data_IF_010201725387
#
_entry.id   IF_010201725387
#
_cell.length_a   1.000
_cell.length_b   1.000
_cell.length_c   1.000
_cell.angle_alpha   90.00
_cell.angle_beta   90.00
_cell.angle_gamma   90.00
#
_symmetry.space_group_name_H-M   'P 1'
#
loop_
_entity.id
_entity.type
_entity.pdbx_description
1 polymer ?
#
# COMPACT_ATOMS: atom_id res chain seq x y z
N UNK A 1 68.25 -45.06 17.06
CA UNK A 1 68.44 -45.11 16.10
C UNK A 1 66.79 -45.56 15.24
N UNK A 2 66.28 -44.59 14.80
CA UNK A 2 64.92 -44.95 13.79
C UNK A 2 63.43 -45.91 14.68
N UNK A 3 62.62 -45.18 14.69
CA UNK A 3 61.86 -44.31 13.35
C UNK A 3 60.52 -43.92 13.48
N UNK A 4 59.78 -42.77 13.59
CA UNK A 4 58.98 -41.87 13.23
C UNK A 4 57.44 -42.86 12.71
N UNK A 5 56.55 -41.89 13.28
CA UNK A 5 55.36 -42.97 13.01
C UNK A 5 54.31 -42.05 13.56
N UNK A 6 54.04 -41.00 13.40
CA UNK A 6 53.01 -40.30 13.93
C UNK A 6 52.33 -39.37 12.39
N UNK A 7 50.76 -39.64 12.48
CA UNK A 7 50.46 -39.96 11.05
C UNK A 7 49.64 -37.95 11.05
N UNK A 8 49.89 -37.69 9.48
CA UNK A 8 49.44 -36.52 9.40
C UNK A 8 48.62 -36.78 8.67
N UNK A 9 47.25 -36.56 9.85
CA UNK A 9 45.57 -36.26 9.71
C UNK A 9 45.32 -35.07 9.18
N UNK A 10 45.86 -34.84 7.96
CA UNK A 10 45.05 -33.97 6.97
C UNK A 10 43.66 -33.91 6.92
N UNK A 11 42.96 -32.93 7.54
CA UNK A 11 41.51 -32.77 7.42
C UNK A 11 40.92 -32.16 6.55
N UNK A 12 40.25 -33.09 5.74
CA UNK A 12 39.27 -32.53 4.33
C UNK A 12 38.74 -31.02 4.39
N UNK A 13 39.67 -30.01 3.65
CA UNK A 13 39.05 -28.84 3.43
C UNK A 13 37.38 -29.06 2.84
N UNK A 14 36.83 -28.62 3.56
CA UNK A 14 34.69 -28.75 3.76
C UNK A 14 35.06 -27.64 2.16
N UNK A 15 35.47 -28.35 0.68
CA UNK A 15 34.63 -27.52 0.13
C UNK A 15 33.35 -26.95 0.13
N UNK A 16 33.41 -25.74 0.77
CA UNK A 16 32.33 -25.50 0.44
C UNK A 16 31.27 -24.62 -0.37
N UNK A 17 30.35 -24.99 -0.75
CA UNK A 17 29.07 -25.35 -1.25
C UNK A 17 29.30 -24.13 -1.91
N UNK A 18 29.34 -22.93 -2.90
CA UNK A 18 28.52 -21.90 -3.55
C UNK A 18 27.20 -21.82 -3.83
N UNK A 19 26.44 -21.78 -3.54
CA UNK A 19 25.07 -22.20 -4.10
C UNK A 19 24.59 -20.76 -3.66
N UNK A 20 24.81 -19.73 -3.30
CA UNK A 20 23.88 -18.09 -3.38
C UNK A 20 25.22 -17.60 -4.05
N UNK A 21 24.58 -16.21 -4.29
CA UNK A 21 24.92 -15.23 -4.67
C UNK A 21 24.25 -14.16 -4.28
N UNK A 22 25.11 -12.78 -3.99
CA UNK A 22 24.70 -11.30 -3.48
C UNK A 22 25.36 -10.35 -4.41
N UNK A 23 24.87 -9.00 -4.38
CA UNK A 23 25.18 -7.98 -4.97
C UNK A 23 25.50 -7.51 -4.06
N UNK A 24 26.64 -6.73 -3.53
CA UNK A 24 26.81 -5.88 -2.23
C UNK A 24 27.15 -4.72 -2.21
N UNK A 25 26.41 -3.71 -1.62
CA UNK A 25 26.45 -2.38 -1.80
C UNK A 25 26.52 -1.85 -0.51
N UNK A 26 27.26 -0.28 -0.67
CA UNK A 26 27.40 0.76 1.19
C UNK A 26 25.75 1.72 1.24
N UNK A 27 25.11 1.76 2.25
CA UNK A 27 24.13 2.45 2.74
C UNK A 27 25.05 3.13 3.80
N UNK A 28 25.39 4.70 3.95
CA UNK A 28 25.48 5.27 5.30
C UNK A 28 27.07 4.57 5.95
N UNK A 29 27.85 4.10 5.25
CA UNK A 29 29.04 3.30 5.80
C UNK A 29 28.93 2.13 5.78
N UNK A 30 27.47 1.32 6.34
CA UNK A 30 27.27 -0.05 6.33
C UNK A 30 26.93 -0.80 5.04
N UNK A 31 27.66 -1.84 5.45
CA UNK A 31 27.74 -3.71 3.83
C UNK A 31 26.34 -3.49 4.16
N UNK A 32 25.53 -3.79 2.98
CA UNK A 32 24.24 -4.36 2.73
C UNK A 32 24.55 -5.52 1.60
N UNK A 33 23.45 -6.00 1.09
CA UNK A 33 23.56 -6.80 0.17
C UNK A 33 21.91 -7.15 0.06
N UNK A 34 22.24 -7.89 -1.47
CA UNK A 34 20.66 -8.30 -2.14
C UNK A 34 21.02 -9.53 -2.91
N UNK A 35 20.09 -10.67 -2.83
CA UNK A 35 20.24 -11.76 -4.02
C UNK A 35 19.91 -10.94 -5.33
N UNK A 36 21.20 -11.59 -5.83
CA UNK A 36 21.27 -11.80 -7.94
C UNK A 36 20.62 -11.72 -8.43
N UNK A 37 19.49 -13.28 -7.95
CA UNK A 37 18.64 -12.81 -8.32
C UNK A 37 17.30 -12.26 -8.90
N UNK A 38 17.21 -10.96 -7.53
CA UNK A 38 16.51 -10.21 -7.84
C UNK A 38 17.24 -8.57 -8.68
N UNK A 39 18.54 -8.86 -9.15
CA UNK A 39 18.94 -7.75 -9.81
C UNK A 39 18.80 -7.69 -11.25
N UNK A 40 18.18 -6.90 -11.89
CA UNK A 40 18.13 -7.00 -13.43
C UNK A 40 19.08 -6.17 -14.40
N UNK A 41 20.01 -5.09 -13.38
CA UNK A 41 20.89 -4.50 -13.88
C UNK A 41 21.61 -3.48 -13.31
N UNK A 42 22.43 -2.80 -13.08
CA UNK A 42 23.20 -1.76 -11.98
C UNK A 42 23.82 -1.10 -13.14
N UNK A 43 23.91 0.36 -12.86
CA UNK A 43 23.54 1.17 -13.58
C UNK A 43 24.78 2.59 -12.86
N UNK A 44 25.79 3.25 -13.19
CA UNK A 44 26.05 4.78 -12.90
C UNK A 44 24.91 5.99 -13.85
N UNK A 45 24.04 6.45 -13.31
CA UNK A 45 23.18 7.12 -13.92
C UNK A 45 23.29 8.45 -12.86
N UNK A 46 23.40 9.89 -14.13
CA UNK A 46 23.28 11.16 -13.36
C UNK A 46 22.04 11.31 -12.96
N UNK A 47 21.58 12.40 -13.20
CA UNK A 47 20.41 12.86 -12.84
C UNK A 47 19.02 12.25 -13.34
N UNK A 48 18.10 11.17 -12.65
CA UNK A 48 17.04 11.17 -13.00
C UNK A 48 15.71 12.01 -13.16
N UNK A 49 14.71 12.02 -13.39
CA UNK A 49 13.70 12.98 -13.55
C UNK A 49 13.18 12.89 -11.91
N UNK A 50 13.21 13.92 -11.62
CA UNK A 50 12.68 14.45 -10.16
C UNK A 50 11.27 14.66 -10.03
N UNK A 51 9.87 13.75 -9.30
CA UNK A 51 8.79 13.79 -9.46
C UNK A 51 8.66 14.72 -7.99
N UNK A 52 7.68 15.86 -8.39
CA UNK A 52 7.33 17.02 -7.59
C UNK A 52 6.31 15.80 -6.62
N UNK A 53 6.04 16.17 -5.23
CA UNK A 53 4.74 15.64 -4.19
C UNK A 53 4.94 14.40 -4.37
N UNK A 54 5.84 13.30 -4.46
CA UNK A 54 6.44 12.18 -4.34
C UNK A 54 6.89 12.04 -2.67
N UNK A 55 6.85 10.53 -2.37
CA UNK A 55 6.96 10.22 -0.34
C UNK A 55 8.57 10.58 -0.83
N UNK A 56 9.27 10.77 0.37
CA UNK A 56 10.34 11.48 0.57
C UNK A 56 11.67 10.63 -0.17
N UNK A 57 11.46 9.37 0.06
CA UNK A 57 12.31 8.42 -0.44
C UNK A 57 12.15 8.26 -2.00
N UNK A 58 11.15 8.11 -2.82
CA UNK A 58 10.92 8.43 -3.99
C UNK A 58 11.44 9.93 -4.73
N UNK A 59 12.74 9.57 -4.91
CA UNK A 59 13.23 10.70 -5.66
C UNK A 59 12.89 11.05 -7.18
N UNK A 60 12.61 10.31 -7.72
CA UNK A 60 12.28 10.44 -9.28
C UNK A 60 11.94 9.17 -9.96
N UNK A 61 12.07 9.40 -11.48
CA UNK A 61 11.87 8.25 -12.40
C UNK A 61 13.63 8.60 -13.52
N UNK A 62 13.61 7.04 -13.77
CA UNK A 62 14.57 7.08 -15.01
C UNK A 62 14.25 6.12 -16.10
N UNK A 63 14.56 6.62 -17.11
CA UNK A 63 14.37 5.99 -18.58
C UNK A 63 15.25 5.05 -18.94
N UNK A 64 15.22 3.43 -18.57
CA UNK A 64 15.74 2.29 -18.84
C UNK A 64 15.57 2.07 -20.06
N UNK A 65 16.19 2.52 -21.52
CA UNK A 65 15.83 1.61 -22.70
C UNK A 65 14.25 1.92 -22.74
N UNK A 66 13.66 2.80 -22.61
CA UNK A 66 12.10 2.88 -23.12
C UNK A 66 11.21 2.56 -21.83
N UNK A 67 11.72 1.78 -20.82
CA UNK A 67 11.11 1.45 -19.63
C UNK A 67 11.39 2.28 -18.67
N UNK A 68 10.15 3.92 -18.07
CA UNK A 68 10.11 4.53 -17.23
C UNK A 68 10.10 3.79 -15.73
N UNK A 69 11.38 4.02 -14.65
CA UNK A 69 11.68 3.10 -13.59
C UNK A 69 11.14 4.32 -12.96
N UNK A 70 10.82 3.58 -11.28
CA UNK A 70 10.87 4.57 -10.24
C UNK A 70 11.92 4.33 -9.67
N UNK A 71 12.59 5.43 -8.91
CA UNK A 71 13.93 5.45 -8.09
C UNK A 71 13.75 5.66 -6.42
N UNK A 72 14.16 5.02 -5.93
CA UNK A 72 14.10 4.87 -4.80
C UNK A 72 15.21 4.98 -3.52
N UNK A 73 15.43 5.72 -2.78
CA UNK A 73 16.58 5.77 -1.98
C UNK A 73 16.46 5.36 -0.53
N UNK A 74 17.10 4.09 -0.70
CA UNK A 74 16.94 3.01 0.43
C UNK A 74 17.52 3.62 2.12
N UNK A 75 18.41 4.83 2.26
CA UNK A 75 18.68 5.42 3.37
C UNK A 75 17.18 5.90 3.78
N UNK A 76 16.32 6.84 2.57
CA UNK A 76 15.24 8.02 3.42
C UNK A 76 14.49 6.84 3.62
N UNK A 77 14.18 5.54 2.77
CA UNK A 77 13.20 4.41 3.08
C UNK A 77 13.15 4.35 4.56
N UNK A 78 14.75 3.75 4.99
CA UNK A 78 15.19 3.26 6.48
C UNK A 78 15.33 4.39 7.44
N UNK A 79 15.03 5.60 6.93
CA UNK A 79 14.83 6.60 8.06
C UNK A 79 16.67 6.96 8.34
N UNK A 80 17.18 6.51 7.79
CA UNK A 80 18.56 6.62 8.04
C UNK A 80 18.98 8.27 7.75
N UNK A 81 19.46 8.89 9.08
CA UNK A 81 19.99 10.04 8.68
C UNK A 81 21.20 10.00 7.53
N UNK A 82 20.74 11.10 6.58
CA UNK A 82 22.03 11.18 5.60
C UNK A 82 21.87 12.75 5.48
N UNK A 83 23.43 13.12 4.83
CA UNK A 83 23.74 14.34 4.31
C UNK A 83 23.09 14.48 2.70
N UNK A 84 22.59 15.92 2.57
CA UNK A 84 22.16 16.52 1.29
C UNK A 84 22.55 16.04 0.11
N UNK A 85 22.66 15.58 -0.78
CA UNK A 85 23.82 14.87 -2.08
C UNK A 85 24.45 16.04 -2.66
N UNK A 86 25.32 16.06 -3.07
CA UNK A 86 25.51 17.32 -4.09
C UNK A 86 24.78 17.24 -5.45
N UNK A 87 24.53 18.35 -6.22
CA UNK A 87 23.82 18.82 -7.11
C UNK A 87 23.72 17.84 -8.17
N UNK A 88 25.90 17.51 -8.51
CA UNK A 88 25.97 17.27 -9.96
C UNK A 88 26.80 15.47 -9.24
N UNK A 89 26.49 15.13 -8.36
CA UNK A 89 27.44 13.70 -8.07
C UNK A 89 26.71 12.78 -9.07
N UNK A 90 27.32 11.77 -9.55
CA UNK A 90 26.49 10.42 -10.33
C UNK A 90 25.94 9.57 -9.26
N UNK A 91 24.99 9.01 -9.38
CA UNK A 91 24.67 7.97 -8.47
C UNK A 91 24.21 6.65 -8.98
N UNK A 92 25.10 5.66 -7.33
CA UNK A 92 24.98 4.09 -8.12
C UNK A 92 23.88 3.50 -8.27
N UNK A 93 23.17 2.95 -9.04
CA UNK A 93 21.51 2.34 -9.39
C UNK A 93 21.92 0.69 -9.22
N UNK A 94 21.04 0.32 -8.62
CA UNK A 94 20.90 -1.23 -8.46
C UNK A 94 19.18 -1.27 -9.32
N UNK A 95 18.95 -1.76 -10.21
CA UNK A 95 17.82 -2.05 -10.63
C UNK A 95 17.28 -3.37 -10.47
N UNK A 96 16.37 -3.61 -9.90
CA UNK A 96 15.71 -5.05 -8.80
C UNK A 96 14.27 -5.06 -10.05
N UNK A 97 14.04 -6.26 -9.59
CA UNK A 97 12.93 -7.03 -10.38
C UNK A 97 12.18 -7.68 -9.46
N UNK A 98 11.18 -7.05 -9.10
CA UNK A 98 10.31 -7.71 -8.01
C UNK A 98 8.66 -8.16 -8.49
N UNK A 99 8.31 -9.97 -8.57
CA UNK A 99 6.77 -9.57 -9.23
C UNK A 99 6.98 -9.59 -10.87
N UNK A 100 5.94 -8.23 -11.16
CA UNK A 100 6.26 -8.03 -12.35
C UNK A 100 6.84 -6.30 -12.74
N UNK A 101 7.37 -5.85 -11.83
CA UNK A 101 7.82 -4.56 -11.19
C UNK A 101 9.57 -4.40 -11.71
N UNK A 102 10.24 -3.33 -11.98
CA UNK A 102 11.48 -2.80 -12.47
C UNK A 102 11.64 -1.88 -10.89
N UNK A 103 12.04 -1.57 -10.12
CA UNK A 103 12.44 -0.80 -9.56
C UNK A 103 13.78 -0.23 -9.48
N UNK A 104 14.04 0.89 -9.71
CA UNK A 104 15.99 1.56 -9.44
C UNK A 104 15.92 1.72 -8.10
N UNK A 105 16.91 1.31 -7.17
CA UNK A 105 17.65 1.52 -5.84
C UNK A 105 18.25 2.21 -6.42
N UNK A 106 19.11 3.69 -5.14
CA UNK A 106 20.08 4.41 -5.28
C UNK A 106 21.19 3.68 -4.08
N UNK A 107 22.22 3.97 -4.16
CA UNK A 107 22.52 3.07 -3.06
C UNK A 107 23.95 4.33 -2.47
N UNK A 108 24.50 4.27 -1.98
CA UNK A 108 26.26 4.82 -1.98
C UNK A 108 26.97 4.53 -2.80
N UNK A 109 27.60 3.03 -2.53
CA UNK A 109 28.79 2.62 -3.63
C UNK A 109 28.30 0.93 -3.46
N UNK A 110 27.96 0.64 -5.28
CA UNK A 110 28.17 -1.03 -4.79
C UNK A 110 29.63 -2.07 -5.47
N UNK A 111 30.29 -2.43 -4.82
CA UNK A 111 31.39 -3.12 -4.28
C UNK A 111 31.42 -4.23 -5.23
N UNK A 112 31.04 -5.30 -4.91
CA UNK A 112 31.16 -6.19 -5.73
C UNK A 112 30.19 -7.25 -6.33
N UNK A 113 30.29 -8.68 -6.58
CA UNK A 113 29.34 -9.76 -6.58
C UNK A 113 29.67 -10.79 -5.68
N UNK A 114 29.51 -11.38 -4.57
CA UNK A 114 30.13 -12.38 -3.71
C UNK A 114 28.99 -13.82 -3.39
N UNK A 115 29.73 -14.64 -3.73
CA UNK A 115 29.22 -16.21 -3.48
C UNK A 115 29.57 -17.11 -2.12
N UNK A 116 28.38 -16.71 -1.67
CA UNK A 116 28.66 -17.55 -0.08
C UNK A 116 27.69 -18.79 -0.24
N UNK A 117 27.69 -20.08 0.51
CA UNK A 117 26.61 -20.68 1.07
C UNK A 117 25.23 -20.20 1.92
N UNK A 118 24.39 -20.80 1.04
CA UNK A 118 22.93 -20.46 1.87
C UNK A 118 23.11 -20.71 3.67
N UNK A 119 23.94 -21.58 3.57
CA UNK A 119 23.54 -22.42 5.24
C UNK A 119 24.73 -21.15 6.31
N UNK A 120 25.67 -20.36 5.44
CA UNK A 120 26.04 -19.17 6.00
C UNK A 120 25.27 -18.17 6.50
N UNK A 121 23.99 -18.12 6.17
CA UNK A 121 23.40 -17.27 5.90
C UNK A 121 22.84 -16.83 7.26
N UNK A 122 23.48 -16.30 8.89
CA UNK A 122 22.17 -16.24 10.02
C UNK A 122 20.82 -15.55 10.33
N UNK A 123 20.29 -15.74 11.12
CA UNK A 123 19.07 -15.35 10.83
C UNK A 123 19.13 -13.82 11.39
N UNK A 124 18.29 -12.39 11.09
CA UNK A 124 18.54 -11.47 11.40
C UNK A 124 18.21 -11.13 13.04
N UNK A 125 19.30 -10.52 13.74
CA UNK A 125 19.62 -10.26 15.42
C UNK A 125 18.55 -8.82 15.38
N UNK A 126 18.09 -8.44 16.07
CA UNK A 126 17.29 -7.06 16.80
C UNK A 126 18.83 -6.42 17.42
N UNK A 127 20.24 -6.50 17.08
CA UNK A 127 20.89 -5.49 17.31
C UNK A 127 21.02 -4.61 15.81
N UNK A 128 20.45 -5.03 15.27
CA UNK A 128 20.47 -4.25 13.42
C UNK A 128 19.65 -3.23 13.53
N UNK A 129 19.25 -2.48 14.37
CA UNK A 129 17.89 -2.05 14.91
C UNK A 129 17.83 -0.39 14.02
N UNK A 130 18.36 -0.12 13.55
CA UNK A 130 18.58 1.05 12.68
C UNK A 130 17.15 0.78 11.52
N UNK A 131 17.12 -0.48 11.23
CA UNK A 131 16.19 -0.86 9.87
C UNK A 131 15.40 -2.08 10.48
N UNK A 132 13.89 -2.07 10.27
CA UNK A 132 13.62 -3.18 10.86
C UNK A 132 13.74 -4.17 10.05
N UNK A 133 13.36 -5.39 10.79
CA UNK A 133 14.37 -6.65 10.94
C UNK A 133 13.04 -7.44 9.80
N UNK A 134 12.17 -7.28 9.66
CA UNK A 134 11.10 -7.69 9.01
C UNK A 134 11.72 -7.36 7.39
N UNK A 135 12.62 -6.73 7.05
CA UNK A 135 13.14 -5.80 6.07
C UNK A 135 14.47 -6.80 5.47
N UNK A 136 15.00 -7.51 6.60
CA UNK A 136 16.47 -8.20 6.72
C UNK A 136 15.98 -9.66 6.42
N UNK A 137 16.87 -10.37 5.09
CA UNK A 137 16.19 -11.85 5.33
C UNK A 137 17.02 -12.77 6.39
N UNK A 138 18.58 -12.21 6.27
CA UNK A 138 19.72 -12.48 7.11
C UNK A 138 20.57 -11.87 7.48
N UNK A 139 21.91 -12.11 7.67
CA UNK A 139 23.57 -11.84 7.88
C UNK A 139 24.47 -12.30 7.46
N UNK A 140 25.36 -12.20 6.70
CA UNK A 140 26.17 -12.75 6.32
C UNK A 140 27.74 -12.48 6.74
N UNK A 141 28.73 -13.14 7.27
CA UNK A 141 29.91 -12.85 7.77
C UNK A 141 30.72 -13.17 6.63
N UNK A 142 31.20 -12.83 5.97
CA UNK A 142 31.73 -13.39 4.83
C UNK A 142 33.46 -12.33 4.51
N UNK A 143 34.83 -12.99 4.79
CA UNK A 143 36.02 -12.68 4.40
C UNK A 143 36.02 -11.56 5.81
N UNK A 144 35.83 -11.70 6.91
CA UNK A 144 35.56 -10.80 8.40
C UNK A 144 34.63 -9.62 8.07
N UNK A 145 34.38 -9.79 6.95
CA UNK A 145 33.12 -8.43 6.77
C UNK A 145 31.68 -9.07 6.75
N UNK A 146 31.13 -8.24 7.36
CA UNK A 146 29.22 -8.30 7.89
C UNK A 146 28.54 -8.00 6.87
N UNK A 147 27.94 -8.18 6.21
CA UNK A 147 26.60 -8.28 4.84
C UNK A 147 25.07 -8.19 5.55
N UNK A 148 24.62 -7.26 5.77
CA UNK A 148 23.09 -7.24 6.27
C UNK A 148 22.56 -7.57 4.72
N UNK A 149 21.74 -9.02 4.62
CA UNK A 149 21.16 -8.97 3.26
C UNK A 149 19.74 -8.60 3.83
N UNK A 150 19.58 -8.00 2.58
CA UNK A 150 18.39 -7.07 2.54
C UNK A 150 17.24 -8.25 1.77
N UNK A 151 15.86 -8.34 2.26
CA UNK A 151 14.57 -8.96 1.40
C UNK A 151 14.00 -8.23 0.66
N UNK A 152 14.24 -7.97 -0.29
CA UNK A 152 13.73 -6.68 -1.60
C UNK A 152 12.54 -7.30 -1.92
N UNK A 153 12.17 -8.18 -1.72
CA UNK A 153 10.69 -9.07 -1.92
C UNK A 153 9.56 -8.09 -0.94
N UNK A 154 9.96 -8.52 0.45
CA UNK A 154 9.22 -7.83 1.55
C UNK A 154 9.39 -6.23 1.33
N UNK A 155 10.37 -5.68 1.07
CA UNK A 155 10.47 -4.41 1.05
C UNK A 155 9.56 -3.73 -0.57
N UNK A 156 9.42 -4.54 -1.35
CA UNK A 156 8.50 -3.87 -2.31
C UNK A 156 7.43 -4.40 -3.00
N UNK A 157 7.29 -5.63 -2.37
CA UNK A 157 5.91 -6.50 -2.46
C UNK A 157 4.80 -5.45 -2.33
N UNK A 158 4.02 -5.44 -3.04
CA UNK A 158 2.59 -4.54 -2.82
C UNK A 158 1.24 -5.31 -2.14
N UNK A 159 2.04 -5.83 -0.89
CA UNK A 159 1.51 -6.30 0.03
C UNK A 159 2.38 -6.62 1.39
N UNK A 160 2.43 -5.38 1.91
CA UNK A 160 2.79 -4.54 3.37
C UNK A 160 2.13 -4.93 4.25
N UNK A 161 1.76 -6.24 4.69
CA UNK A 161 0.62 -6.44 5.93
C UNK A 161 1.97 -5.80 6.91
N UNK A 162 1.70 -5.15 7.59
CA UNK A 162 2.16 -4.26 8.68
C UNK A 162 0.78 -4.95 10.07
N UNK A 163 1.76 -5.48 10.94
CA UNK A 163 1.89 -5.74 12.51
C UNK A 163 1.13 -7.00 12.40
N UNK A 164 2.30 -7.61 12.79
CA UNK A 164 2.36 -8.67 13.58
C UNK A 164 1.81 -8.52 15.14
N UNK A 165 0.78 -9.16 15.37
CA UNK A 165 0.40 -9.65 16.67
C UNK A 165 1.37 -9.47 18.00
N UNK A 166 0.81 -8.82 19.06
CA UNK A 166 1.56 -8.76 20.29
C UNK A 166 1.47 -10.45 20.34
N UNK A 167 2.64 -11.08 20.57
CA UNK A 167 3.03 -12.79 21.17
C UNK A 167 1.58 -13.35 21.89
N UNK A 168 0.65 -14.21 21.43
CA UNK A 168 0.00 -15.14 22.26
C UNK A 168 0.91 -16.04 22.25
N UNK A 169 1.58 -16.81 23.37
CA UNK A 169 2.27 -17.97 23.49
C UNK A 169 1.29 -19.48 22.81
N UNK A 170 2.68 -19.82 21.89
CA UNK A 170 1.85 -21.30 21.85
C UNK A 170 1.17 -22.44 22.70
N UNK A 171 -0.14 -22.38 22.62
CA UNK A 171 -1.43 -23.08 22.66
C UNK A 171 -0.97 -24.11 21.92
N UNK A 172 -0.75 -25.62 22.38
CA UNK A 172 -0.61 -27.02 22.02
C UNK A 172 -2.83 -27.46 21.89
N UNK A 173 -2.26 -27.39 20.94
CA UNK A 173 -4.01 -27.84 20.25
C UNK A 173 -4.41 -29.08 21.02
N UNK A 174 -4.58 -28.83 22.37
CA UNK A 174 -5.76 -29.89 23.03
C UNK A 174 -7.09 -29.57 22.79
N UNK A 175 -7.77 -30.76 22.44
CA UNK A 175 -9.05 -30.15 21.72
C UNK A 175 -10.18 -30.35 22.96
N UNK A 176 -10.40 -28.99 23.27
CA UNK A 176 -11.51 -29.10 24.99
C UNK A 176 -12.85 -29.22 24.44
N UNK A 177 -13.57 -29.61 25.82
CA UNK A 177 -15.15 -29.95 24.84
C UNK A 177 -16.06 -28.93 24.92
N UNK A 178 -17.11 -29.24 23.94
CA UNK A 178 -17.79 -28.20 23.49
C UNK A 178 -18.62 -27.31 24.91
N UNK A 179 -18.56 -26.55 25.21
CA UNK A 179 -19.62 -25.24 25.92
C UNK A 179 -21.01 -25.84 25.33
N UNK A 180 -21.51 -25.86 27.00
CA UNK A 180 -23.39 -26.28 27.11
C UNK A 180 -24.26 -25.27 26.52
N UNK A 181 -25.22 -25.74 25.78
CA UNK A 181 -26.34 -25.04 24.89
C UNK A 181 -27.03 -23.56 26.11
N UNK A 182 -27.04 -22.70 24.75
CA UNK A 182 -27.51 -21.66 24.79
C UNK A 182 -27.42 -20.70 23.71
N UNK A 183 -26.78 -20.59 22.71
CA UNK A 183 -25.74 -20.18 21.77
C UNK A 183 -26.48 -20.14 20.14
N UNK A 184 -27.71 -19.43 19.81
CA UNK A 184 -27.81 -20.30 18.68
C UNK A 184 -26.81 -20.35 17.75
N UNK A 185 -26.60 -21.27 16.98
CA UNK A 185 -26.33 -22.45 15.60
C UNK A 185 -25.35 -21.18 14.57
N UNK A 186 -26.53 -20.13 14.63
CA UNK A 186 -26.03 -18.83 13.82
C UNK A 186 -25.54 -18.36 14.11
N UNK A 187 -24.81 -17.39 15.69
CA UNK A 187 -24.06 -16.48 16.34
C UNK A 187 -22.96 -17.08 16.36
N UNK A 188 -22.58 -18.07 16.58
CA UNK A 188 -21.72 -18.76 16.60
C UNK A 188 -20.54 -19.33 15.16
N UNK A 189 -21.65 -18.85 13.80
CA UNK A 189 -20.76 -19.12 12.48
C UNK A 189 -19.99 -17.85 12.27
N UNK A 190 -21.05 -16.71 12.53
CA UNK A 190 -21.01 -15.24 11.90
C UNK A 190 -19.32 -14.59 12.36
N UNK A 191 -18.87 -15.25 13.87
CA UNK A 191 -17.85 -15.39 14.26
C UNK A 191 -16.11 -15.54 13.51
N UNK A 192 -16.77 -17.04 12.93
CA UNK A 192 -15.89 -17.42 11.93
C UNK A 192 -14.87 -16.59 11.09
N UNK A 193 -16.53 -16.44 10.04
CA UNK A 193 -16.67 -15.08 8.87
C UNK A 193 -15.62 -14.15 9.47
N UNK A 194 -15.90 -13.54 10.53
CA UNK A 194 -15.33 -12.16 10.69
C UNK A 194 -13.49 -12.40 11.07
N UNK A 195 -13.60 -13.51 11.91
CA UNK A 195 -11.85 -13.48 12.03
C UNK A 195 -11.12 -14.29 10.59
N UNK A 196 -12.03 -14.98 9.55
CA UNK A 196 -11.58 -15.48 8.48
C UNK A 196 -11.26 -14.16 7.44
N UNK A 197 -12.52 -13.11 7.82
CA UNK A 197 -12.02 -12.15 6.69
C UNK A 197 -11.05 -11.39 7.11
N UNK A 198 -10.70 -10.86 8.57
CA UNK A 198 -9.55 -10.10 8.73
C UNK A 198 -8.42 -10.90 8.80
N UNK A 199 -8.20 -12.28 8.69
CA UNK A 199 -6.77 -12.82 8.77
C UNK A 199 -6.69 -13.03 6.94
N UNK A 200 -7.56 -12.89 5.89
CA UNK A 200 -7.42 -13.37 5.03
C UNK A 200 -7.40 -12.14 3.75
N UNK A 201 -8.43 -11.47 4.19
CA UNK A 201 -8.26 -10.20 3.87
C UNK A 201 -8.20 -8.96 3.79
N UNK A 202 -8.08 -8.83 5.62
CA UNK A 202 -8.05 -7.21 5.84
C UNK A 202 -9.00 -6.57 6.24
N UNK A 203 -9.54 -7.55 6.47
CA UNK A 203 -11.04 -6.86 6.49
C UNK A 203 -12.05 -6.88 7.56
N UNK A 204 -12.10 -5.90 8.45
CA UNK A 204 -12.64 -5.86 10.01
C UNK A 204 -13.92 -5.49 10.26
N UNK A 205 -14.65 -6.64 10.51
CA UNK A 205 -16.08 -6.62 10.47
C UNK A 205 -16.14 -6.11 12.34
N UNK A 206 -16.91 -4.52 11.99
CA UNK A 206 -17.43 -3.33 12.62
C UNK A 206 -18.93 -2.66 12.71
N UNK A 207 -18.92 -1.60 13.49
CA UNK A 207 -20.17 -1.05 13.38
C UNK A 207 -19.68 -0.34 11.98
N UNK A 208 -19.16 0.48 10.91
CA UNK A 208 -18.88 0.48 9.75
C UNK A 208 -19.55 -0.35 9.13
N UNK A 209 -19.51 -1.75 9.00
CA UNK A 209 -19.83 -2.66 7.89
C UNK A 209 -20.80 -3.89 8.28
N UNK A 210 -21.35 -4.14 9.95
CA UNK A 210 -21.23 -5.31 10.38
C UNK A 210 -22.89 -5.65 9.65
N UNK A 211 -23.83 -4.42 9.38
CA UNK A 211 -25.11 -4.77 8.79
C UNK A 211 -24.96 -5.54 7.13
N UNK A 212 -23.95 -4.91 6.67
CA UNK A 212 -23.81 -5.39 5.27
C UNK A 212 -23.25 -7.19 5.12
N UNK A 213 -22.16 -7.43 6.19
CA UNK A 213 -21.56 -8.60 6.48
C UNK A 213 -22.48 -9.21 6.80
N UNK A 214 -23.62 -8.86 8.01
CA UNK A 214 -24.65 -9.64 8.22
C UNK A 214 -26.00 -10.47 7.17
N UNK A 215 -25.87 -9.08 6.66
CA UNK A 215 -26.72 -9.30 5.24
C UNK A 215 -26.09 -10.61 4.18
N UNK A 216 -25.11 -9.93 4.12
CA UNK A 216 -24.05 -11.06 3.54
C UNK A 216 -24.21 -12.39 3.56
N UNK A 217 -24.01 -12.70 4.79
CA UNK A 217 -23.30 -13.35 5.10
C UNK A 217 -24.98 -14.42 5.19
N UNK A 218 -26.00 -14.27 5.14
CA UNK A 218 -27.21 -15.32 4.78
C UNK A 218 -27.54 -15.73 3.51
N UNK A 219 -26.89 -14.72 2.59
CA UNK A 219 -26.41 -14.99 1.19
C UNK A 219 -25.98 -16.45 1.08
N UNK A 220 -24.43 -16.31 1.46
CA UNK A 220 -23.59 -16.72 1.64
C UNK A 220 -23.16 -18.45 2.37
N UNK A 221 -24.66 -18.66 3.32
CA UNK A 221 -25.10 -19.77 3.41
C UNK A 221 -25.76 -20.49 2.77
N UNK A 222 -26.99 -19.71 2.07
CA UNK A 222 -27.85 -20.25 1.07
C UNK A 222 -27.19 -20.99 -0.41
N UNK A 223 -25.85 -20.19 -0.63
CA UNK A 223 -25.24 -20.66 -1.90
C UNK A 223 -24.61 -22.03 -1.70
N UNK A 224 -24.07 -22.38 -0.39
CA UNK A 224 -22.96 -23.67 0.28
C UNK A 224 -24.38 -24.49 1.05
N UNK A 225 -25.55 -24.45 1.04
CA UNK A 225 -26.46 -25.19 1.78
C UNK A 225 -26.15 -25.44 3.06
N UNK A 226 -25.33 -25.06 3.54
CA UNK A 226 -24.95 -25.08 5.57
C UNK A 226 -23.98 -26.09 5.55
N UNK A 227 -23.02 -26.68 4.69
CA UNK A 227 -22.48 -27.54 4.67
C UNK A 227 -21.02 -27.44 4.35
N UNK A 228 -20.33 -25.84 4.06
CA UNK A 228 -19.28 -25.46 4.18
C UNK A 228 -19.46 -23.73 3.90
N UNK A 229 -19.46 -23.24 5.26
CA UNK A 229 -19.65 -21.39 5.44
C UNK A 229 -18.15 -20.83 5.57
N UNK A 230 -17.31 -21.70 5.91
CA UNK A 230 -15.79 -21.32 6.10
C UNK A 230 -15.22 -20.58 5.31
N UNK A 231 -14.40 -19.50 5.52
CA UNK A 231 -13.37 -18.79 4.28
C UNK A 231 -12.16 -19.79 4.46
N UNK A 232 -11.89 -20.68 3.94
CA UNK A 232 -10.24 -21.35 3.59
C UNK A 232 -9.39 -20.84 3.06
N UNK A 233 -9.80 -19.56 2.43
CA UNK A 233 -8.47 -19.27 1.49
C UNK A 233 -8.74 -17.48 0.83
N UNK A 234 -7.60 -16.75 0.59
CA UNK A 234 -8.16 -15.05 0.16
C UNK A 234 -9.01 -15.16 -1.35
N UNK A 235 -9.06 -16.36 -1.78
CA UNK A 235 -9.96 -16.33 -3.22
C UNK A 235 -11.56 -16.84 -2.37
N UNK A 236 -11.94 -17.62 -1.14
CA UNK A 236 -13.05 -17.31 -0.47
C UNK A 236 -13.48 -15.84 -0.18
N UNK A 237 -12.48 -15.78 0.45
CA UNK A 237 -12.45 -14.05 1.29
C UNK A 237 -12.85 -13.44 0.43
N UNK A 238 -12.33 -13.05 -0.70
CA UNK A 238 -12.47 -12.20 -2.17
C UNK A 238 -13.68 -12.34 -2.90
N UNK A 239 -13.89 -13.58 -3.15
CA UNK A 239 -15.83 -14.11 -3.37
C UNK A 239 -16.71 -13.23 -2.45
N UNK A 240 -16.51 -13.65 -0.74
CA UNK A 240 -17.36 -13.08 -0.21
C UNK A 240 -17.80 -11.84 0.00
N UNK A 241 -16.61 -10.93 -0.45
CA UNK A 241 -16.29 -9.39 -0.86
C UNK A 241 -16.74 -8.39 -2.07
N UNK A 242 -17.10 -9.88 -2.95
CA UNK A 242 -17.64 -9.27 -4.58
C UNK A 242 -18.68 -8.32 -4.66
N UNK A 243 -19.61 -8.35 -3.78
CA UNK A 243 -20.63 -7.04 -3.53
C UNK A 243 -20.43 -6.30 -2.19
N UNK A 244 -19.41 -6.36 -1.77
CA UNK A 244 -18.91 -5.03 -0.86
C UNK A 244 -18.62 -3.80 -1.79
N UNK A 245 -17.96 -4.06 -2.73
CA UNK A 245 -17.13 -2.58 -3.19
C UNK A 245 -18.18 -1.87 -3.94
N UNK A 246 -17.65 -0.63 -3.84
CA UNK A 246 -18.97 0.49 -4.51
C UNK A 246 -18.69 0.72 -6.12
N UNK A 247 -19.56 1.03 -6.48
CA UNK A 247 -19.43 1.21 -8.01
C UNK A 247 -18.05 1.37 -8.69
N UNK A 248 -17.57 1.21 -9.76
CA UNK A 248 -16.16 2.01 -10.63
C UNK A 248 -15.24 1.97 -9.57
N UNK A 249 -15.10 0.88 -8.26
CA UNK A 249 -13.80 0.74 -7.18
C UNK A 249 -12.67 0.09 -8.12
N UNK A 250 -11.46 1.19 -7.78
CA UNK A 250 -10.20 0.64 -8.97
C UNK A 250 -10.01 1.32 -10.41
N UNK A 251 -11.09 1.83 -10.80
CA UNK A 251 -11.25 2.43 -11.80
C UNK A 251 -12.10 4.07 -12.23
N UNK A 252 -11.92 4.46 -13.69
CA UNK A 252 -12.71 5.82 -13.83
C UNK A 252 -14.09 5.60 -13.49
N UNK A 253 -14.63 7.02 -12.63
CA UNK A 253 -15.97 6.68 -12.69
C UNK A 253 -17.03 6.70 -13.74
N UNK A 254 -17.82 5.88 -14.36
CA UNK A 254 -18.85 6.15 -14.89
C UNK A 254 -20.09 7.03 -15.27
N UNK A 255 -20.64 7.51 -15.78
CA UNK A 255 -21.41 8.86 -16.36
C UNK A 255 -22.28 8.61 -14.92
N UNK A 256 -23.19 7.23 -14.82
CA UNK A 256 -24.29 7.37 -14.13
C UNK A 256 -23.60 7.42 -12.31
N UNK A 257 -22.57 6.87 -11.79
CA UNK A 257 -21.67 7.04 -10.66
C UNK A 257 -21.60 8.62 -10.40
N UNK A 258 -20.81 9.19 -11.78
CA UNK A 258 -20.41 10.85 -11.86
C UNK A 258 -21.86 11.84 -11.75
N UNK A 259 -22.56 11.67 -12.32
CA UNK A 259 -23.78 12.23 -12.07
C UNK A 259 -24.86 12.19 -10.69
N UNK A 260 -24.36 10.92 -10.03
CA UNK A 260 -25.04 10.56 -8.64
C UNK A 260 -24.06 11.47 -8.04
N UNK A 261 -23.06 11.28 -8.00
CA UNK A 261 -21.98 12.08 -6.84
C UNK A 261 -22.39 13.44 -6.91
N UNK A 262 -22.12 14.19 -8.17
CA UNK A 262 -22.45 15.51 -8.77
C UNK A 262 -23.93 16.27 -8.23
N UNK A 263 -25.05 15.46 -8.08
CA UNK A 263 -26.30 15.74 -7.49
C UNK A 263 -25.94 15.81 -5.92
N UNK A 264 -25.38 15.02 -5.68
CA UNK A 264 -25.35 14.70 -4.13
C UNK A 264 -23.68 16.03 -3.18
N UNK A 265 -23.52 16.84 -4.07
CA UNK A 265 -22.16 17.60 -3.74
C UNK A 265 -23.24 18.74 -3.52
N UNK A 266 -22.69 19.23 -2.05
CA UNK A 266 -23.40 20.48 -1.11
C UNK A 266 -23.22 21.89 -2.40
N UNK A 267 -23.81 22.76 -1.93
CA UNK A 267 -24.00 24.42 -3.14
C UNK A 267 -22.68 24.93 -1.92
N UNK A 268 -21.59 25.50 -2.87
CA UNK A 268 -20.59 26.14 -2.31
C UNK A 268 -20.16 26.73 -3.38
N UNK A 269 -19.52 28.33 -2.70
CA UNK A 269 -19.17 29.73 -3.35
C UNK A 269 -17.61 30.22 -2.69
N UNK A 270 -17.37 29.17 -1.76
CA UNK A 270 -16.15 29.46 -1.45
C UNK A 270 -14.68 29.49 -2.91
N UNK A 271 -13.90 30.43 -3.05
CA UNK A 271 -12.87 30.54 -3.74
C UNK A 271 -12.49 29.15 -4.04
N UNK A 272 -11.71 28.65 -3.00
CA UNK A 272 -10.98 27.71 -2.57
C UNK A 272 -11.67 26.66 -2.22
N UNK A 273 -12.02 25.17 -2.45
CA UNK A 273 -12.32 23.94 -2.39
C UNK A 273 -11.46 22.87 -1.86
N UNK A 274 -11.46 22.42 -0.78
CA UNK A 274 -10.09 21.20 -0.11
C UNK A 274 -10.85 20.58 -0.16
N UNK A 275 -10.67 19.18 -1.05
CA UNK A 275 -10.79 17.96 -0.94
C UNK A 275 -9.76 16.82 0.10
N UNK A 276 -10.39 16.31 0.71
CA UNK A 276 -9.10 14.76 1.03
C UNK A 276 -10.17 13.53 0.75
N UNK A 277 -9.47 12.87 -0.01
CA UNK A 277 -9.47 12.01 -0.42
C UNK A 277 -8.50 10.66 0.35
N UNK A 278 -8.83 10.23 1.07
CA UNK A 278 -8.03 8.60 1.51
C UNK A 278 -8.24 7.42 1.09
N UNK A 279 -7.19 6.62 1.05
CA UNK A 279 -6.89 5.62 0.02
C UNK A 279 -7.10 5.87 -1.19
N UNK A 280 -6.40 6.51 -2.04
CA UNK A 280 -6.26 6.93 -3.50
C UNK A 280 -6.15 6.06 -4.34
N UNK A 281 -5.31 4.73 -3.66
CA UNK A 281 -5.03 3.91 -4.57
C UNK A 281 -4.38 4.09 -5.85
N UNK A 282 -4.47 3.84 -6.87
CA UNK A 282 -4.10 4.27 -8.26
C UNK A 282 -4.42 5.49 -8.54
N UNK A 283 -5.32 6.34 -8.36
CA UNK A 283 -5.31 7.47 -8.65
C UNK A 283 -7.21 7.76 -9.14
N UNK A 284 -7.23 6.23 -9.59
CA UNK A 284 -8.84 6.69 -10.49
C UNK A 284 -9.60 7.60 -9.88
N UNK A 285 -9.81 7.25 -8.45
CA UNK A 285 -11.11 7.69 -7.62
C UNK A 285 -10.23 9.51 -7.78
N UNK A 286 -9.30 9.13 -7.18
CA UNK A 286 -8.89 11.39 -7.42
C UNK A 286 -8.69 12.19 -8.62
N UNK A 287 -8.53 11.20 -9.80
CA UNK A 287 -8.64 12.07 -11.23
C UNK A 287 -10.59 11.84 -11.57
N UNK A 288 -11.19 11.61 -11.08
CA UNK A 288 -12.66 11.02 -11.25
C UNK A 288 -13.26 12.20 -10.04
N UNK A 289 -12.88 12.57 -9.27
CA UNK A 289 -13.64 13.47 -7.96
C UNK A 289 -12.92 14.65 -8.62
N UNK A 290 -11.69 15.04 -9.41
CA UNK A 290 -11.19 16.31 -9.70
C UNK A 290 -12.03 16.52 -10.93
N UNK A 291 -12.69 15.76 -11.87
CA UNK A 291 -13.84 16.08 -13.12
C UNK A 291 -14.81 16.79 -12.23
N UNK A 292 -15.45 15.82 -11.02
CA UNK A 292 -16.79 15.78 -11.03
C UNK A 292 -16.77 17.34 -10.33
N UNK A 293 -15.48 17.90 -9.85
CA UNK A 293 -15.42 18.90 -8.75
C UNK A 293 -15.62 19.85 -9.96
N UNK A 294 -14.65 19.92 -10.64
CA UNK A 294 -14.42 20.86 -11.60
C UNK A 294 -15.59 21.12 -12.27
N UNK A 295 -16.78 20.40 -12.72
CA UNK A 295 -17.70 20.46 -13.26
C UNK A 295 -18.71 21.40 -12.50
N UNK A 296 -18.76 20.60 -11.38
CA UNK A 296 -19.59 21.53 -10.31
C UNK A 296 -19.46 22.63 -9.71
N UNK A 297 -18.09 22.98 -9.26
CA UNK A 297 -17.86 23.93 -8.91
C UNK A 297 -16.86 25.07 -9.85
N UNK A 298 -17.20 25.31 -11.67
CA UNK A 298 -16.53 25.82 -12.22
C UNK A 298 -15.53 27.16 -12.06
N UNK A 299 -16.37 28.32 -10.91
CA UNK A 299 -15.67 29.48 -10.48
C UNK A 299 -14.60 28.87 -9.61
N UNK A 300 -14.60 27.80 -8.87
CA UNK A 300 -13.75 27.58 -7.83
C UNK A 300 -12.58 26.94 -7.95
N UNK A 301 -11.73 27.44 -7.30
CA UNK A 301 -9.79 26.57 -6.97
C UNK A 301 -10.07 25.61 -6.65
N UNK A 302 -10.14 24.22 -6.89
CA UNK A 302 -10.06 23.04 -6.40
C UNK A 302 -8.68 22.54 -5.80
N UNK A 303 -8.63 22.19 -4.61
CA UNK A 303 -7.16 21.10 -4.57
C UNK A 303 -7.92 20.06 -3.78
N UNK A 304 -7.15 18.74 -4.38
CA UNK A 304 -7.72 17.41 -3.51
C UNK A 304 -6.92 16.99 -3.07
N UNK A 305 -6.15 16.58 -1.75
CA UNK A 305 -5.49 16.04 -1.04
C UNK A 305 -5.49 14.55 -1.10
N UNK A 306 -4.55 13.78 -1.75
CA UNK A 306 -5.31 12.16 -1.98
C UNK A 306 -3.69 11.16 -1.47
N UNK A 307 -4.27 10.49 -0.52
CA UNK A 307 -3.81 10.27 0.58
C UNK A 307 -3.85 8.54 0.35
N UNK A 308 -2.67 7.40 0.32
CA UNK A 308 -2.75 6.35 0.52
C UNK A 308 -1.43 5.76 1.23
N UNK A 309 -1.81 4.56 2.29
CA UNK A 309 -0.63 4.32 2.83
C UNK A 309 -0.10 2.82 2.13
N UNK A 310 -0.53 2.66 0.58
CA UNK A 310 0.59 1.95 0.06
C UNK A 310 1.06 2.54 -1.04
N UNK A 311 2.71 2.68 -0.62
CA UNK A 311 3.56 3.35 -1.83
C UNK A 311 3.44 3.62 -2.97
N UNK A 312 3.43 2.15 -3.22
CA UNK A 312 3.52 1.70 -4.67
C UNK A 312 2.12 2.24 -5.36
N UNK A 313 0.96 2.43 -4.92
CA UNK A 313 0.05 3.02 -5.35
C UNK A 313 0.21 4.45 -5.58
N UNK A 314 0.61 4.98 -4.32
CA UNK A 314 0.67 6.46 -4.29
C UNK A 314 1.86 7.19 -5.60
N UNK A 315 2.91 6.38 -5.43
CA UNK A 315 3.79 6.77 -6.13
C UNK A 315 3.66 6.82 -8.06
N UNK A 316 2.80 5.66 -8.27
CA UNK A 316 2.05 5.86 -9.66
C UNK A 316 1.13 6.43 -10.35
N UNK A 317 0.00 7.21 -9.04
CA UNK A 317 -1.09 7.74 -9.48
C UNK A 317 -0.98 9.25 -10.12
N UNK A 318 0.47 9.67 -9.94
CA UNK A 318 0.45 10.74 -11.07
C UNK A 318 0.58 10.24 -12.28
N UNK A 319 1.29 9.03 -12.45
CA UNK A 319 1.58 8.62 -13.63
C UNK A 319 0.92 8.34 -14.58
N UNK A 320 -1.40 8.30 -13.84
CA UNK A 320 -2.15 7.50 -14.28
C UNK A 320 -2.12 7.33 -15.95
N UNK A 321 -2.09 6.76 -16.41
CA UNK A 321 -2.69 6.82 -18.09
C UNK A 321 -3.71 5.60 -18.49
N UNK A 322 -4.46 5.33 -19.53
CA UNK A 322 -5.65 4.41 -19.38
C UNK A 322 -5.21 4.19 -21.15
N UNK A 323 -5.54 3.16 -21.78
CA UNK A 323 -5.14 2.76 -22.86
C UNK A 323 -6.11 3.38 -23.90
N UNK A 324 -7.46 3.61 -23.88
CA UNK A 324 -8.49 4.07 -24.40
C UNK A 324 -9.90 4.63 -23.92
N UNK A 325 -10.03 5.77 -24.75
CA UNK A 325 -10.74 6.55 -23.79
C UNK A 325 -12.17 7.09 -25.18
N UNK A 326 -13.61 6.67 -24.71
CA UNK A 326 -14.60 7.09 -25.89
C UNK A 326 -14.32 8.49 -26.50
N UNK A 327 -14.31 8.94 -27.80
CA UNK A 327 -15.09 10.28 -27.49
C UNK A 327 -16.04 11.28 -26.88
N UNK A 328 -17.11 10.01 -26.77
CA UNK A 328 -18.59 10.59 -25.57
C UNK A 328 -17.97 10.72 -24.25
N UNK A 329 -17.01 10.11 -24.22
CA UNK A 329 -16.66 10.31 -22.75
C UNK A 329 -16.38 11.51 -22.46
N UNK A 330 -16.89 11.86 -21.26
CA UNK A 330 -16.99 13.33 -20.32
C UNK A 330 -15.53 13.55 -19.96
N UNK A 331 -14.46 12.35 -19.96
CA UNK A 331 -12.97 12.22 -19.47
C UNK A 331 -12.20 13.04 -21.00
N UNK A 332 -12.78 12.60 -21.61
CA UNK A 332 -11.82 12.76 -23.03
C UNK A 332 -11.20 14.14 -23.25
N UNK A 333 -11.89 15.77 -23.08
CA UNK A 333 -11.96 16.65 -23.07
C UNK A 333 -11.15 17.56 -21.45
N UNK A 334 -10.60 16.29 -20.95
CA UNK A 334 -9.59 16.73 -19.96
C UNK A 334 -8.07 15.76 -19.47
N UNK A 335 -7.89 15.25 -21.09
CA UNK A 335 -6.98 14.65 -21.55
C UNK A 335 -6.00 14.68 -22.22
N UNK A 336 -5.50 14.37 -22.24
CA UNK A 336 -4.36 14.12 -23.88
C UNK A 336 -3.62 13.25 -23.85
N UNK A 337 -3.60 12.66 -25.55
CA UNK A 337 -2.93 11.30 -25.85
C UNK A 337 -1.32 11.39 -25.98
N UNK A 338 -0.61 10.43 -25.53
CA UNK A 338 0.49 10.26 -25.64
C UNK A 338 1.07 9.82 -27.08
N UNK A 339 2.08 9.55 -27.18
CA UNK A 339 2.49 9.03 -28.19
C UNK A 339 2.46 7.41 -28.82
N UNK A 340 2.28 6.77 -27.67
CA UNK A 340 2.11 5.01 -27.78
C UNK A 340 0.34 5.37 -27.73
N UNK A 341 -0.21 6.26 -28.00
CA UNK A 341 -1.68 5.97 -28.33
C UNK A 341 -2.07 6.06 -27.05
N UNK A 342 -2.01 6.47 -25.70
CA UNK A 342 -2.55 5.85 -24.06
C UNK A 342 -3.11 7.22 -23.91
N UNK A 343 -3.85 7.20 -22.65
CA UNK A 343 -4.40 8.90 -22.74
C UNK A 343 -4.03 9.45 -20.88
N UNK A 344 -3.85 10.04 -21.27
CA UNK A 344 -3.27 11.02 -19.95
C UNK A 344 -4.01 12.16 -19.55
N UNK A 345 -4.41 12.48 -17.77
CA UNK A 345 -4.86 13.30 -17.56
C UNK A 345 -3.96 14.78 -17.95
N UNK A 346 -4.81 15.64 -18.23
CA UNK A 346 -3.83 17.06 -18.91
C UNK A 346 -3.75 17.77 -17.40
N UNK A 347 -2.52 18.75 -17.75
CA UNK A 347 -1.75 19.42 -16.63
C UNK A 347 -2.79 20.20 -15.68
N UNK A 348 -3.58 20.83 -15.94
CA UNK A 348 -4.82 21.36 -15.58
C UNK A 348 -5.60 20.73 -14.18
N UNK A 349 -5.83 19.20 -14.85
CA UNK A 349 -6.39 18.14 -13.61
C UNK A 349 -5.46 17.77 -12.94
N UNK A 350 -4.43 17.54 -13.23
CA UNK A 350 -3.05 16.62 -12.46
C UNK A 350 -2.44 17.66 -11.82
N UNK A 351 -2.52 19.14 -11.59
CA UNK A 351 -2.45 19.90 -10.98
C UNK A 351 -3.37 20.07 -9.75
N UNK A 352 -4.53 19.94 -9.72
CA UNK A 352 -5.73 19.52 -8.93
C UNK A 352 -5.66 18.93 -7.77
N UNK A 353 -4.75 17.65 -8.16
CA UNK A 353 -4.76 16.69 -6.91
C UNK A 353 -3.30 16.65 -6.60
N UNK A 354 -3.21 16.36 -5.16
CA UNK A 354 -1.90 16.51 -4.34
C UNK A 354 -1.66 14.81 -3.51
N UNK A 355 -0.82 14.07 -4.46
CA UNK A 355 -0.97 12.55 -4.03
C UNK A 355 0.77 12.86 -2.96
N UNK A 356 -0.13 11.94 -2.22
CA UNK A 356 1.26 12.20 -0.87
C UNK A 356 1.12 10.52 0.32
N UNK A 357 1.88 9.70 0.87
CA UNK A 357 1.57 8.79 1.45
C UNK A 357 1.25 9.55 2.56
N UNK A 358 0.53 8.81 3.02
CA UNK A 358 0.33 8.94 4.50
C UNK A 358 -0.69 7.48 4.96
N UNK A 359 0.20 7.63 6.34
CA UNK A 359 -0.37 6.30 7.05
C UNK A 359 -1.77 6.65 8.09
N UNK A 360 -2.98 6.18 8.04
CA UNK A 360 -3.82 6.94 9.07
C UNK A 360 -3.37 6.40 10.89
N UNK A 361 -2.12 5.65 10.73
CA UNK A 361 -1.32 5.67 12.38
C UNK A 361 -1.39 6.83 12.71
N UNK A 362 -0.82 7.67 11.72
CA UNK A 362 0.17 9.14 12.23
C UNK A 362 -1.21 10.41 12.12
N UNK A 363 -0.71 11.25 12.43
CA UNK A 363 -1.59 12.53 12.41
C UNK A 363 -1.33 13.15 10.95
N UNK A 364 -2.29 13.30 10.60
CA UNK A 364 -2.35 14.15 8.99
C UNK A 364 -2.43 15.67 9.07
N UNK A 365 -1.45 16.01 8.14
CA UNK A 365 -1.22 17.38 7.88
C UNK A 365 -2.03 18.12 6.66
N UNK A 366 -3.16 17.64 6.85
CA UNK A 366 -4.33 18.47 5.76
C UNK A 366 -4.43 19.56 6.24
N UNK A 367 -5.22 20.99 5.51
CA UNK A 367 -5.78 21.86 6.05
C UNK A 367 -7.56 21.54 6.23
N UNK A 368 -8.35 22.27 6.74
CA UNK A 368 -9.42 22.12 7.16
C UNK A 368 -10.23 21.71 5.56
N UNK A 369 -11.33 20.63 5.74
CA UNK A 369 -11.76 20.30 4.36
C UNK A 369 -13.37 20.60 3.80
N UNK A 370 -14.15 20.63 3.11
CA UNK A 370 -15.29 21.29 2.72
C UNK A 370 -15.56 19.97 2.16
N UNK A 371 -14.64 18.68 1.43
CA UNK A 371 -15.36 17.63 1.46
C UNK A 371 -14.43 16.32 1.60
N UNK A 372 -14.57 15.13 2.07
CA UNK A 372 -13.67 13.67 2.32
C UNK A 372 -14.55 12.70 1.96
N UNK A 373 -13.88 12.16 1.20
CA UNK A 373 -13.84 10.77 0.60
C UNK A 373 -13.16 9.77 0.98
N UNK A 374 -13.37 8.46 1.37
CA UNK A 374 -12.96 7.41 1.81
C UNK A 374 -13.54 6.26 1.53
N UNK A 375 -13.26 6.13 0.49
CA UNK A 375 -14.72 5.05 -0.60
C UNK A 375 -13.90 3.67 0.13
N UNK A 376 -14.51 2.77 0.13
CA UNK A 376 -14.22 1.30 0.68
C UNK A 376 -12.37 1.17 1.19
N UNK A 377 -12.83 2.10 1.80
CA UNK A 377 -11.10 2.18 2.83
C UNK A 377 -11.51 1.91 4.36
N UNK A 378 -12.47 2.54 4.78
CA UNK A 378 -12.67 2.29 6.20
C UNK A 378 -12.62 0.87 6.85
N UNK A 379 -13.38 0.46 6.54
CA UNK A 379 -13.32 -1.70 6.66
C UNK A 379 -12.21 -2.43 6.32
N UNK A 380 -11.44 -1.93 5.45
CA UNK A 380 -9.94 -2.35 5.66
C UNK A 380 -9.10 -1.75 6.87
N UNK A 381 -9.03 -0.96 7.74
CA UNK A 381 -8.28 -0.38 8.53
C UNK A 381 -8.96 -1.41 9.79
N UNK A 382 -7.75 -1.70 10.91
CA UNK A 382 -7.93 -2.27 11.79
C UNK A 382 -8.73 -1.59 13.00
N UNK A 383 -9.88 -1.78 13.99
CA UNK A 383 -10.72 -0.82 14.75
C UNK A 383 -9.92 0.03 15.42
N UNK A 384 -8.67 0.03 15.58
CA UNK A 384 -8.50 1.58 16.43
C UNK A 384 -7.93 2.88 14.81
N UNK A 385 -7.54 2.07 14.17
CA UNK A 385 -7.32 3.00 12.85
C UNK A 385 -8.43 3.65 12.64
N UNK A 386 -9.57 3.23 12.10
CA UNK A 386 -10.60 3.45 12.10
C UNK A 386 -11.38 4.50 12.86
N UNK A 387 -11.28 4.26 14.28
CA UNK A 387 -11.51 5.23 14.98
C UNK A 387 -10.68 6.70 15.06
N UNK A 388 -9.36 6.18 14.79
CA UNK A 388 -8.85 7.68 14.32
C UNK A 388 -8.74 8.36 13.11
N UNK A 389 -9.19 7.95 12.42
CA UNK A 389 -9.41 8.12 10.82
C UNK A 389 -10.51 9.12 11.39
N UNK A 390 -11.60 8.18 11.61
CA UNK A 390 -12.88 8.92 11.87
C UNK A 390 -12.90 9.84 12.78
N UNK A 391 -11.84 10.10 13.84
CA UNK A 391 -11.83 11.57 14.41
C UNK A 391 -11.26 12.70 13.63
N UNK A 392 -9.89 12.08 13.05
CA UNK A 392 -9.69 12.84 11.83
C UNK A 392 -10.62 13.44 11.15
N UNK A 393 -11.95 12.72 10.64
CA UNK A 393 -12.75 13.24 9.65
C UNK A 393 -13.78 14.41 10.88
N UNK A 394 -13.96 14.14 12.06
CA UNK A 394 -14.76 15.41 12.41
C UNK A 394 -13.68 16.47 13.05
N UNK A 395 -12.24 16.61 12.93
CA UNK A 395 -11.10 17.37 13.25
C UNK A 395 -10.95 17.99 12.39
N UNK A 396 -10.98 17.84 10.87
CA UNK A 396 -10.56 18.39 9.56
C UNK A 396 -11.80 18.62 9.08
N UNK A 397 -12.83 18.19 8.81
CA UNK A 397 -14.03 18.60 8.27
C UNK A 397 -14.80 19.94 8.58
N UNK A 398 -15.07 21.08 7.51
CA UNK A 398 -15.87 22.10 7.72
C UNK A 398 -17.30 21.51 8.42
N UNK A 399 -17.97 22.55 9.27
CA UNK A 399 -18.97 22.94 9.68
C UNK A 399 -20.49 22.19 8.23
N UNK A 400 -20.31 23.10 7.15
CA UNK A 400 -20.26 22.82 6.27
C UNK A 400 -20.38 21.57 5.35
N UNK A 401 -18.98 20.96 5.46
CA UNK A 401 -18.46 19.92 4.92
C UNK A 401 -19.43 18.51 4.84
N UNK A 402 -18.89 17.61 4.42
CA UNK A 402 -19.46 16.49 3.55
C UNK A 402 -18.21 15.29 3.47
N UNK A 403 -19.08 14.32 4.10
CA UNK A 403 -18.03 12.95 4.26
C UNK A 403 -18.81 11.77 2.95
N UNK A 404 -18.21 11.42 2.30
CA UNK A 404 -18.61 10.44 1.34
C UNK A 404 -17.67 9.19 1.51
N UNK A 405 -18.13 7.98 1.78
CA UNK A 405 -18.18 6.32 2.40
C UNK A 405 -18.00 6.03 1.09
N UNK A 406 -17.61 4.21 1.03
CA UNK A 406 -18.50 3.15 0.45
C UNK A 406 -19.97 2.89 -0.04
N UNK A 407 -20.10 2.73 0.07
CA UNK A 407 -21.97 2.02 -0.54
C UNK A 407 -22.52 1.30 0.70
N UNK A 408 -21.24 0.33 0.95
CA UNK A 408 -21.34 -0.88 2.54
C UNK A 408 -20.77 -0.07 3.80
N UNK A 409 -20.28 0.65 3.48
CA UNK A 409 -19.61 1.42 5.01
C UNK A 409 -20.72 2.60 5.49
N UNK A 410 -20.95 2.84 6.98
CA UNK A 410 -20.99 3.73 7.68
C UNK A 410 -20.44 4.48 8.88
N UNK A 411 -21.02 5.22 9.24
CA UNK A 411 -20.19 6.02 10.43
C UNK A 411 -20.96 5.32 12.05
N UNK A 412 -19.99 4.98 12.66
CA UNK A 412 -20.72 4.32 13.98
C UNK A 412 -21.49 5.57 15.04
N UNK A 413 -23.10 4.73 15.07
CA UNK A 413 -24.24 5.72 15.87
C UNK A 413 -23.41 6.69 16.32
N UNK A 414 -22.22 6.75 17.87
CA UNK A 414 -22.11 7.10 18.46
C UNK A 414 -21.02 8.39 17.88
N UNK A 415 -20.81 8.58 17.27
CA UNK A 415 -20.09 9.83 16.24
C UNK A 415 -20.31 10.90 16.03
N UNK A 416 -21.72 11.40 16.27
CA UNK A 416 -22.04 12.85 15.91
C UNK A 416 -22.13 13.07 14.45
N UNK A 417 -22.41 12.00 13.74
CA UNK A 417 -23.15 11.97 12.39
C UNK A 417 -24.67 12.19 11.64
N UNK A 418 -24.76 13.01 11.14
CA UNK A 418 -26.31 12.84 10.12
C UNK A 418 -25.94 12.21 8.93
N UNK A 419 -26.43 10.73 8.64
CA UNK A 419 -26.11 10.41 7.59
C UNK A 419 -27.61 10.98 6.49
N UNK A 420 -26.95 11.08 5.03
CA UNK A 420 -27.45 12.02 3.72
C UNK A 420 -27.57 10.53 3.09
N UNK A 421 -29.20 10.10 2.44
CA UNK A 421 -29.07 9.35 1.40
C UNK A 421 -29.34 10.14 0.31
N UNK A 422 -28.75 9.95 -1.22
CA UNK A 422 -28.94 10.96 -2.24
C UNK A 422 -29.02 9.95 -3.52
N UNK A 423 -30.24 8.92 -3.60
CA UNK A 423 -30.45 8.11 -4.55
C UNK A 423 -29.32 6.80 -4.16
N UNK A 424 -28.34 6.75 -5.01
CA UNK A 424 -26.97 5.67 -4.76
C UNK A 424 -25.83 5.96 -3.42
N UNK A 425 -25.77 7.36 -3.79
CA UNK A 425 -24.72 7.88 -3.02
C UNK A 425 -25.33 7.57 -1.53
N UNK A 426 -24.32 7.95 -0.42
CA UNK A 426 -23.78 8.08 0.88
C UNK A 426 -23.38 8.96 1.72
N UNK A 427 -23.93 9.55 2.20
CA UNK A 427 -22.62 10.96 2.60
C UNK A 427 -23.57 11.17 3.96
N UNK A 428 -21.84 12.02 4.96
CA UNK A 428 -22.35 12.25 6.43
C UNK A 428 -22.13 13.79 6.14
N UNK A 429 -22.67 14.39 7.53
CA UNK A 429 -22.08 15.70 8.03
C UNK A 429 -22.30 15.51 9.44
N UNK A 430 -21.11 16.50 9.81
CA UNK A 430 -21.42 17.16 11.49
C UNK A 430 -23.17 17.43 11.63
N UNK A 431 -23.72 16.85 13.16
CA UNK A 431 -24.93 17.12 13.93
C UNK A 431 -24.79 18.56 14.01
#
# INVERSE_FOLDING_TARGET
METAGGENGEQPEKIAVIDFKMVTFSLAGKDYAIDIMNVKEIAKAGRFTYLPNTAPFVLGVYNLRGDIIPIIDLRLFFNIPTSKREDDALESLIFIHVDEQTFGIVVDEIDKVVGISRNTIQPPHPIFGDINIKYIHGVVENQGRLYILLDVERIFSARVREEEAEALPEMEVTRAPLPDKKTSRAELDISFIRDGLAALAKFHVTAVNERWVSERYREWRSLRKDEDTQLASSADAEQYLETFFSPDTGRLWGDQLMDAFIASLPDNQAKQIHVWNVGCGKGYESYSLAVALRERYPASRIRIYANDSDLLSISNAPMLSVPDVPETSRYRKHMVQGVNGSWAFSEAVREMVLFEYHDCNNQNNVPNMDIIVSRDVVSFLNPKQQMTLIQDFSEKLKDNGTVYLGQNEAMPQQSGWLRHVNGQIISFSKE
#
